data_IF_022590105103
#
_entry.id   IF_022590105103
#
_cell.length_a   1.000
_cell.length_b   1.000
_cell.length_c   1.000
_cell.angle_alpha   90.00
_cell.angle_beta   90.00
_cell.angle_gamma   90.00
#
_symmetry.space_group_name_H-M   'P 1'
#
loop_
_entity.id
_entity.type
_entity.pdbx_description
1 polymer ?
#
# COMPACT_ATOMS: atom_id res chain seq x y z
N UNK A 1 35.70 -32.71 -10.25
CA UNK A 1 34.69 -32.33 -9.45
C UNK A 1 33.88 -32.91 -10.74
N UNK A 2 32.74 -33.69 -10.00
CA UNK A 2 31.35 -33.84 -11.11
C UNK A 2 30.97 -32.63 -12.22
N UNK A 3 30.75 -31.94 -13.11
CA UNK A 3 29.94 -30.85 -13.16
C UNK A 3 28.80 -30.61 -13.49
N UNK A 4 27.88 -31.95 -13.02
CA UNK A 4 26.97 -32.17 -12.90
C UNK A 4 26.34 -31.97 -11.51
N UNK A 5 27.14 -31.91 -10.76
CA UNK A 5 27.20 -31.69 -9.23
C UNK A 5 27.20 -29.80 -8.70
N UNK A 6 28.38 -29.37 -9.72
CA UNK A 6 28.48 -28.47 -9.58
C UNK A 6 27.26 -27.61 -9.85
N UNK A 7 26.43 -28.04 -11.30
CA UNK A 7 25.27 -27.28 -11.83
C UNK A 7 24.03 -27.78 -10.66
N UNK A 8 23.82 -28.85 -9.92
CA UNK A 8 22.79 -28.83 -9.34
C UNK A 8 23.35 -27.62 -8.03
N UNK A 9 24.38 -27.48 -7.49
CA UNK A 9 24.51 -26.45 -6.44
C UNK A 9 24.32 -24.99 -6.87
N UNK A 10 24.26 -24.21 -7.77
CA UNK A 10 24.15 -23.33 -8.52
C UNK A 10 22.54 -22.75 -8.38
N UNK A 11 21.91 -23.84 -9.00
CA UNK A 11 20.63 -24.04 -9.07
C UNK A 11 19.54 -24.28 -7.69
N UNK A 12 20.25 -24.79 -6.78
CA UNK A 12 19.85 -25.03 -5.14
C UNK A 12 19.92 -23.74 -4.71
N UNK A 13 21.30 -23.15 -5.27
CA UNK A 13 22.22 -22.05 -4.31
C UNK A 13 21.08 -20.67 -4.84
N UNK A 14 20.59 -20.69 -6.28
CA UNK A 14 19.77 -19.91 -6.27
C UNK A 14 18.20 -19.73 -5.72
N UNK A 15 17.59 -20.89 -5.84
CA UNK A 15 16.60 -21.22 -5.13
C UNK A 15 16.12 -20.81 -4.10
N UNK A 16 17.29 -21.34 -3.02
CA UNK A 16 17.02 -21.05 -1.63
C UNK A 16 17.49 -19.43 -1.56
N UNK A 17 18.47 -18.60 -2.21
CA UNK A 17 18.85 -17.27 -2.56
C UNK A 17 17.38 -16.39 -2.97
N UNK A 18 16.73 -16.83 -3.20
CA UNK A 18 15.36 -16.21 -4.31
C UNK A 18 14.21 -15.94 -3.09
N UNK A 19 14.56 -17.37 -2.72
CA UNK A 19 13.46 -17.51 -1.30
C UNK A 19 13.57 -17.46 -0.20
N UNK A 20 14.78 -16.90 0.13
CA UNK A 20 15.13 -15.52 1.26
C UNK A 20 14.65 -14.31 0.82
N UNK A 21 15.53 -14.11 -0.07
CA UNK A 21 15.14 -12.22 -0.32
C UNK A 21 13.50 -11.97 -1.07
N UNK A 22 12.45 -13.25 -1.26
CA UNK A 22 11.20 -13.30 -1.73
C UNK A 22 10.88 -12.92 0.03
N UNK A 23 11.24 -13.21 1.30
CA UNK A 23 10.65 -13.66 2.72
C UNK A 23 10.84 -12.54 2.88
N UNK A 24 12.03 -12.18 2.78
CA UNK A 24 12.18 -10.56 3.37
C UNK A 24 11.86 -9.37 2.83
N UNK A 25 11.45 -9.88 1.95
CA UNK A 25 10.57 -8.64 0.98
C UNK A 25 9.31 -8.44 1.98
N UNK A 26 8.62 -9.68 1.85
CA UNK A 26 7.29 -10.43 2.46
C UNK A 26 7.41 -9.70 3.74
N UNK A 27 8.22 -9.93 4.27
CA UNK A 27 8.12 -9.63 5.95
C UNK A 27 8.34 -8.37 6.06
N UNK A 28 8.90 -7.12 5.04
CA UNK A 28 9.05 -6.07 5.20
C UNK A 28 7.80 -5.45 5.12
N UNK A 29 7.45 -6.23 3.53
CA UNK A 29 6.06 -5.16 3.10
C UNK A 29 4.62 -5.56 4.31
N UNK A 30 4.78 -6.65 4.98
CA UNK A 30 4.09 -7.16 5.62
C UNK A 30 4.12 -6.16 7.08
N UNK A 31 5.32 -5.83 7.81
CA UNK A 31 5.67 -5.12 8.51
C UNK A 31 5.40 -3.56 8.77
N UNK A 32 5.71 -3.11 7.48
CA UNK A 32 5.17 -1.96 7.16
C UNK A 32 3.53 -1.73 6.83
N UNK A 33 2.75 -2.70 6.58
CA UNK A 33 1.49 -2.49 6.45
C UNK A 33 1.21 -2.99 7.99
N UNK A 34 1.35 -3.71 9.16
CA UNK A 34 1.46 -3.80 10.51
C UNK A 34 1.71 -1.93 11.05
N UNK A 35 2.95 -1.42 10.97
CA UNK A 35 2.96 -0.19 11.48
C UNK A 35 2.53 0.90 10.82
N UNK A 36 1.86 0.85 9.49
CA UNK A 36 0.98 1.80 9.19
C UNK A 36 -0.37 1.71 9.86
N UNK A 37 -1.28 0.74 10.37
CA UNK A 37 -2.03 0.28 10.87
C UNK A 37 -2.15 0.73 12.42
N UNK A 38 -0.96 0.93 13.08
CA UNK A 38 -1.31 1.18 14.14
C UNK A 38 -0.78 2.53 14.08
N UNK A 39 0.18 3.38 13.62
CA UNK A 39 -0.14 4.85 13.01
C UNK A 39 -1.25 5.52 12.42
N UNK A 40 -2.14 5.07 12.35
CA UNK A 40 -3.56 5.61 11.37
C UNK A 40 -3.96 6.88 12.54
N UNK A 41 -4.19 5.99 13.51
CA UNK A 41 -5.00 7.00 14.68
C UNK A 41 -4.90 7.99 14.98
N UNK A 42 -3.17 7.86 15.18
CA UNK A 42 -2.28 9.26 15.75
C UNK A 42 -2.18 10.63 14.44
N UNK A 43 -2.07 9.57 13.15
CA UNK A 43 -2.53 10.68 11.75
C UNK A 43 -3.66 11.50 11.80
N UNK A 44 -4.75 10.65 11.96
CA UNK A 44 -6.05 11.06 12.23
C UNK A 44 -6.42 12.07 13.03
N UNK A 45 -5.77 12.06 14.62
CA UNK A 45 -5.82 13.00 15.32
C UNK A 45 -4.93 14.28 15.11
N UNK A 46 -4.01 14.43 14.38
CA UNK A 46 -3.01 15.18 13.68
C UNK A 46 -4.18 16.15 12.80
N UNK A 47 -4.09 15.20 12.03
CA UNK A 47 -5.52 15.88 10.79
C UNK A 47 -6.40 16.63 11.48
N UNK A 48 -7.61 15.67 12.10
CA UNK A 48 -8.56 16.34 13.32
C UNK A 48 -8.67 17.81 13.91
N UNK A 49 -7.07 17.78 14.59
CA UNK A 49 -6.49 19.24 15.17
C UNK A 49 -6.00 20.22 14.50
N UNK A 50 -5.28 19.80 13.59
CA UNK A 50 -4.98 20.82 12.48
C UNK A 50 -6.07 21.19 11.34
N UNK A 51 -7.14 20.89 11.10
CA UNK A 51 -8.51 21.24 10.62
C UNK A 51 -9.24 21.99 11.56
N UNK A 52 -9.55 21.95 12.72
CA UNK A 52 -9.85 22.17 14.25
C UNK A 52 -8.92 23.72 13.75
N UNK A 53 -7.93 23.88 13.83
CA UNK A 53 -7.11 25.20 14.16
C UNK A 53 -7.38 26.09 13.02
N UNK A 54 -7.87 25.43 11.91
CA UNK A 54 -8.23 26.07 10.85
C UNK A 54 -9.74 26.44 10.87
N UNK A 55 -10.20 26.45 11.81
CA UNK A 55 -12.15 26.40 12.14
C UNK A 55 -12.54 25.52 11.56
N UNK A 56 -12.15 24.32 10.64
CA UNK A 56 -13.55 23.04 10.49
C UNK A 56 -13.67 22.17 11.30
N UNK A 57 -14.45 22.03 11.75
CA UNK A 57 -14.95 20.80 12.60
C UNK A 57 -14.38 19.60 11.81
N UNK A 58 -13.87 18.58 12.04
CA UNK A 58 -13.30 17.24 11.62
C UNK A 58 -13.28 16.49 12.78
N UNK A 59 -13.94 15.76 13.43
CA UNK A 59 -13.97 14.20 14.01
C UNK A 59 -13.17 13.43 13.56
N UNK A 60 -11.63 12.87 14.57
CA UNK A 60 -10.84 12.24 14.38
C UNK A 60 -11.10 10.76 13.43
N UNK A 61 -12.20 10.37 14.08
CA UNK A 61 -13.21 9.24 13.67
C UNK A 61 -13.47 8.92 11.82
N UNK A 62 -13.75 10.39 11.74
CA UNK A 62 -13.85 10.70 10.66
C UNK A 62 -12.62 11.06 9.16
N UNK A 63 -11.75 11.51 10.17
CA UNK A 63 -10.69 11.24 9.54
C UNK A 63 -9.65 10.25 9.21
N UNK A 64 -9.63 9.16 10.38
CA UNK A 64 -9.19 7.73 10.21
C UNK A 64 -9.72 7.06 9.06
N UNK A 65 -11.20 7.49 9.20
CA UNK A 65 -11.92 6.58 7.88
C UNK A 65 -11.67 6.66 6.34
N UNK A 66 -11.37 8.37 6.29
CA UNK A 66 -11.11 9.11 5.54
C UNK A 66 -9.58 8.23 4.54
N UNK A 67 -8.60 8.19 5.55
CA UNK A 67 -7.60 7.58 5.60
C UNK A 67 -7.58 5.93 4.78
N UNK A 68 -8.84 5.51 5.48
CA UNK A 68 -8.54 4.13 5.15
C UNK A 68 -9.13 3.95 4.18
N UNK A 69 -9.67 5.14 3.76
CA UNK A 69 -10.27 4.60 1.79
C UNK A 69 -9.56 5.37 1.35
N UNK A 70 -9.26 6.32 1.48
CA UNK A 70 -7.38 6.47 0.24
C UNK A 70 -6.45 5.65 0.50
N UNK A 71 -6.33 4.73 1.31
CA UNK A 71 -5.51 3.69 1.20
C UNK A 71 -6.12 2.74 0.06
N UNK A 72 -7.54 2.17 0.51
CA UNK A 72 -8.48 1.30 -0.30
C UNK A 72 -8.75 1.60 -1.54
N UNK A 73 -8.33 3.19 -1.98
CA UNK A 73 -8.04 3.60 -3.43
C UNK A 73 -7.34 3.77 -3.88
N UNK A 74 -5.30 3.78 -2.80
CA UNK A 74 -4.14 3.43 -3.45
C UNK A 74 -3.92 1.59 -3.91
N UNK A 75 -4.84 0.63 -3.29
CA UNK A 75 -4.62 -0.48 -3.31
C UNK A 75 -5.09 -0.51 -4.37
N UNK A 76 -5.87 -0.55 -5.09
CA UNK A 76 -7.69 -0.27 -5.82
C UNK A 76 -6.44 -0.15 -7.54
N UNK A 77 -6.59 -1.11 -8.23
CA UNK A 77 -6.07 -0.78 -9.96
C UNK A 77 -6.61 0.87 -10.18
N UNK A 78 -6.12 1.69 -10.87
CA UNK A 78 -6.45 3.08 -11.00
C UNK A 78 -7.32 2.60 -12.12
N UNK A 79 -8.85 3.19 -12.19
CA UNK A 79 -9.59 3.24 -13.06
C UNK A 79 -8.89 3.62 -14.12
N UNK A 80 -9.30 2.59 -15.21
CA UNK A 80 -8.85 2.92 -16.41
C UNK A 80 -9.80 4.35 -17.48
N UNK A 81 -10.90 4.86 -16.59
CA UNK A 81 -11.62 5.86 -17.04
C UNK A 81 -11.62 6.83 -15.87
N UNK A 82 -11.63 7.77 -16.29
CA UNK A 82 -11.68 9.15 -15.75
C UNK A 82 -13.55 9.70 -15.74
N UNK A 83 -14.31 9.38 -14.91
CA UNK A 83 -15.80 9.26 -14.50
C UNK A 83 -16.34 10.65 -15.58
N UNK A 84 -15.40 11.95 -15.32
CA UNK A 84 -15.51 13.35 -15.94
C UNK A 84 -16.40 12.99 -17.58
N UNK A 85 -15.26 12.24 -18.51
CA UNK A 85 -15.75 11.76 -19.86
C UNK A 85 -16.71 11.53 -20.92
N UNK A 86 -17.90 10.92 -19.33
CA UNK A 86 -19.63 10.37 -20.13
C UNK A 86 -20.32 11.89 -19.99
N UNK A 87 -19.60 12.56 -19.51
CA UNK A 87 -21.07 13.93 -19.45
C UNK A 87 -20.81 15.33 -20.33
N UNK A 88 -19.50 14.63 -21.54
CA UNK A 88 -19.21 15.75 -22.40
C UNK A 88 -19.87 15.56 -23.85
N UNK A 89 -20.87 14.61 -24.38
CA UNK A 89 -21.43 14.35 -25.38
C UNK A 89 -22.80 14.13 -24.92
N UNK A 90 -23.30 15.55 -25.77
CA UNK A 90 -24.73 16.20 -25.84
C UNK A 90 -25.10 15.18 -27.38
N UNK A 91 -24.26 14.24 -27.81
CA UNK A 91 -24.48 14.14 -29.78
C UNK A 91 -24.56 12.53 -29.77
N UNK A 92 -24.93 11.89 -28.79
CA UNK A 92 -25.22 10.66 -30.04
C UNK A 92 -25.88 10.21 -29.51
#
# INVERSE_FOLDING_TARGET
MNAEFNWWLLILGLVIGAGLVYLVLADASRRESDIAAEEVPLEAAWIASTLRADGVPLDPEIAERVLQLHRDYLASSPPDEDPTDDAADPLR
#
